data_IF_537371115496
#
_entry.id   IF_537371115496
#
_cell.length_a   1.000
_cell.length_b   1.000
_cell.length_c   1.000
_cell.angle_alpha   90.00
_cell.angle_beta   90.00
_cell.angle_gamma   90.00
#
_symmetry.space_group_name_H-M   'P 1'
#
loop_
_entity.id
_entity.type
_entity.pdbx_description
1 polymer ?
#
# COMPACT_ATOMS: atom_id res chain seq x y z
N UNK A 1 -10.26 17.84 7.65
CA UNK A 1 -9.77 16.53 7.88
C UNK A 1 -9.32 16.56 9.38
N UNK A 2 -9.26 15.19 9.85
CA UNK A 2 -8.25 15.22 11.20
C UNK A 2 -6.85 14.65 10.60
N UNK A 3 -5.81 14.66 11.42
CA UNK A 3 -4.71 15.07 10.98
C UNK A 3 -4.02 14.31 12.15
N UNK A 4 -2.75 13.31 11.45
CA UNK A 4 -2.23 12.11 12.35
C UNK A 4 -0.74 12.35 12.08
N UNK A 5 0.15 11.88 13.04
CA UNK A 5 1.66 12.14 12.57
C UNK A 5 2.14 10.82 12.42
N UNK A 6 2.97 10.50 11.23
CA UNK A 6 3.66 9.56 10.65
C UNK A 6 4.58 9.30 11.29
N UNK A 7 4.79 8.24 12.35
CA UNK A 7 5.73 8.02 13.25
C UNK A 7 5.80 8.97 14.33
N UNK A 8 7.20 8.60 14.75
CA UNK A 8 6.95 10.06 16.46
C UNK A 8 7.85 11.32 15.51
N UNK A 9 8.38 11.42 14.38
CA UNK A 9 8.75 12.91 14.37
C UNK A 9 8.76 12.89 12.85
N UNK A 10 7.35 12.15 11.96
CA UNK A 10 7.28 12.05 10.57
C UNK A 10 6.37 13.70 10.28
N UNK A 11 5.75 13.54 9.30
CA UNK A 11 5.10 14.49 8.93
C UNK A 11 3.62 14.05 9.06
N UNK A 12 2.75 15.32 9.65
CA UNK A 12 1.42 15.20 9.61
C UNK A 12 0.43 15.18 8.10
N UNK A 13 0.16 14.28 8.28
CA UNK A 13 -0.99 13.44 7.08
C UNK A 13 -2.42 13.62 7.81
N UNK A 14 -3.46 13.21 7.07
CA UNK A 14 -4.70 13.20 6.81
C UNK A 14 -4.90 11.44 7.64
N UNK A 15 -5.72 11.68 8.86
CA UNK A 15 -5.76 10.41 9.14
C UNK A 15 -6.28 9.25 8.68
N UNK A 16 -7.32 9.16 7.94
CA UNK A 16 -7.79 8.53 6.40
C UNK A 16 -6.85 8.83 5.56
N UNK A 17 -6.11 7.91 4.88
CA UNK A 17 -5.56 7.68 3.41
C UNK A 17 -6.16 7.10 2.26
N UNK A 18 -6.29 7.25 1.04
CA UNK A 18 -7.01 6.74 0.15
C UNK A 18 -5.70 5.80 -0.63
N UNK A 19 -6.07 4.51 -0.26
CA UNK A 19 -5.50 3.20 -1.32
C UNK A 19 -6.40 3.50 -2.98
N UNK A 20 -5.15 3.73 -3.89
CA UNK A 20 -5.54 3.78 -5.12
C UNK A 20 -5.84 2.47 -5.75
N UNK A 21 -5.28 1.44 -5.20
CA UNK A 21 -5.29 0.28 -5.95
C UNK A 21 -6.69 -0.23 -6.74
N UNK A 22 -7.59 -0.26 -6.06
CA UNK A 22 -8.93 -0.85 -6.77
C UNK A 22 -9.50 0.43 -7.86
N UNK A 23 -8.60 1.47 -8.14
CA UNK A 23 -9.12 2.11 -9.74
C UNK A 23 -8.69 1.52 -10.78
N UNK A 24 -7.47 0.87 -10.85
CA UNK A 24 -7.17 0.39 -11.70
C UNK A 24 -7.10 -1.35 -11.90
N UNK A 25 -6.97 -1.93 -10.70
CA UNK A 25 -7.01 -3.21 -10.63
C UNK A 25 -7.49 -3.99 -9.71
N UNK A 26 -7.53 -5.42 -9.34
CA UNK A 26 -8.38 -6.42 -8.43
C UNK A 26 -9.64 -6.41 -8.19
N UNK A 27 -10.00 -5.27 -7.77
CA UNK A 27 -11.77 -5.47 -8.05
C UNK A 27 -12.25 -5.48 -8.98
N UNK A 28 -12.28 -4.40 -10.23
CA UNK A 28 -12.59 -4.73 -11.73
C UNK A 28 -11.76 -4.22 -12.14
N UNK A 29 -11.73 -5.16 -13.58
CA UNK A 29 -10.40 -4.36 -14.48
C UNK A 29 -11.22 -3.52 -15.82
N UNK A 30 -10.65 -2.21 -15.74
CA UNK A 30 -10.99 -0.88 -16.53
C UNK A 30 -12.23 -0.19 -16.17
N UNK A 31 -11.89 0.24 -14.43
CA UNK A 31 -12.70 1.10 -13.83
C UNK A 31 -12.84 2.32 -14.46
N UNK A 32 -14.00 3.12 -14.80
CA UNK A 32 -13.90 4.35 -15.02
C UNK A 32 -12.34 5.43 -14.87
N UNK A 33 -11.91 5.71 -15.65
CA UNK A 33 -10.63 6.32 -15.62
C UNK A 33 -11.20 8.50 -14.88
N UNK A 34 -12.10 8.64 -15.70
CA UNK A 34 -12.36 9.94 -15.23
C UNK A 34 -13.50 9.81 -13.74
N UNK A 35 -14.12 8.86 -13.24
CA UNK A 35 -14.20 8.71 -12.07
C UNK A 35 -13.76 8.44 -11.39
N UNK A 36 -12.20 8.00 -11.09
CA UNK A 36 -11.13 7.41 -10.61
C UNK A 36 -10.93 9.02 -10.35
N UNK A 37 -10.26 9.54 -11.74
CA UNK A 37 -9.77 11.21 -11.16
C UNK A 37 -10.59 12.12 -10.67
N UNK A 38 -11.80 12.35 -11.10
CA UNK A 38 -12.74 12.52 -10.16
C UNK A 38 -13.01 12.36 -8.79
N UNK A 39 -12.65 10.97 -8.28
CA UNK A 39 -12.82 10.42 -6.97
C UNK A 39 -11.18 11.12 -6.07
N UNK A 40 -10.16 11.48 -7.03
CA UNK A 40 -8.90 11.92 -6.51
C UNK A 40 -8.65 13.46 -5.86
N UNK A 41 -9.46 14.13 -7.27
CA UNK A 41 -9.68 15.36 -7.12
C UNK A 41 -10.78 15.64 -5.95
N UNK A 42 -11.79 15.28 -5.46
CA UNK A 42 -12.44 15.04 -4.36
C UNK A 42 -12.08 15.12 -3.00
N UNK A 43 -11.71 13.90 -2.83
CA UNK A 43 -10.47 13.69 -1.65
C UNK A 43 -9.62 15.04 -1.42
N UNK A 44 -8.91 15.41 -2.73
CA UNK A 44 -8.00 16.58 -1.69
C UNK A 44 -9.00 17.64 -1.44
N UNK A 45 -9.83 17.95 -2.09
CA UNK A 45 -11.19 18.98 -1.61
C UNK A 45 -11.44 18.68 -0.35
N UNK A 46 -12.05 17.86 0.15
CA UNK A 46 -11.92 17.55 1.45
C UNK A 46 -11.26 16.61 2.52
N UNK A 47 -9.66 17.68 1.81
CA UNK A 47 -9.00 17.82 3.19
C UNK A 47 -7.97 16.72 2.78
N UNK A 48 -8.40 15.41 2.54
CA UNK A 48 -7.57 13.88 2.12
C UNK A 48 -6.09 14.29 1.45
N UNK A 49 -4.84 13.93 2.53
CA UNK A 49 -4.21 14.43 1.65
C UNK A 49 -2.70 13.09 1.34
N UNK A 50 -2.95 12.21 1.76
CA UNK A 50 -2.96 10.86 1.87
C UNK A 50 -2.81 10.14 0.83
N UNK A 51 -2.20 9.75 -0.15
CA UNK A 51 -2.52 8.94 -1.56
C UNK A 51 -1.38 7.75 -1.67
N UNK A 52 -1.91 6.64 -1.94
CA UNK A 52 -1.02 5.28 -1.89
C UNK A 52 -1.15 4.61 -3.04
N UNK A 53 -0.08 4.15 -3.68
CA UNK A 53 -0.27 3.45 -4.93
C UNK A 53 0.78 2.69 -4.68
N UNK A 54 1.20 1.83 -6.41
CA UNK A 54 2.55 1.17 -5.92
C UNK A 54 2.29 0.88 -7.96
N UNK A 55 3.73 0.03 -8.28
CA UNK A 55 4.34 0.12 -9.27
C UNK A 55 3.78 -1.06 -10.10
N UNK A 56 3.28 -2.36 -9.34
CA UNK A 56 2.42 -3.31 -9.28
C UNK A 56 1.11 -3.12 -10.03
N UNK A 57 0.80 -2.26 -9.32
CA UNK A 57 -0.74 -2.17 -9.99
C UNK A 57 -1.25 -1.39 -11.65
N UNK A 58 -1.94 -2.17 -11.77
CA UNK A 58 -2.75 -2.16 -13.06
C UNK A 58 -1.57 -2.10 -14.76
N UNK A 59 -0.56 -3.01 -14.03
CA UNK A 59 1.11 -3.09 -14.09
C UNK A 59 1.17 -1.38 -14.00
N UNK A 60 1.66 -0.44 -13.65
CA UNK A 60 1.88 0.75 -13.77
C UNK A 60 0.87 1.87 -14.33
N UNK A 61 -0.25 1.41 -14.59
CA UNK A 61 -1.40 2.30 -14.80
C UNK A 61 -1.79 2.94 -13.94
N UNK A 62 -1.76 2.63 -12.60
CA UNK A 62 -2.19 3.45 -11.48
C UNK A 62 -1.18 4.41 -11.12
N UNK A 63 -0.20 4.70 -11.36
CA UNK A 63 0.88 5.46 -10.86
C UNK A 63 0.40 6.65 -12.17
N UNK A 64 0.19 6.06 -13.12
CA UNK A 64 0.17 7.07 -14.49
C UNK A 64 -0.78 7.91 -14.30
N UNK A 65 -1.97 7.27 -13.76
CA UNK A 65 -3.57 8.11 -13.25
C UNK A 65 -3.72 8.94 -12.17
N UNK A 66 -2.79 8.48 -10.93
CA UNK A 66 -2.35 9.76 -10.34
C UNK A 66 -1.47 10.59 -10.46
N UNK A 67 -0.61 10.24 -11.60
CA UNK A 67 0.28 11.40 -12.08
C UNK A 67 -0.58 12.13 -12.71
N UNK A 68 -1.54 12.00 -13.79
CA UNK A 68 -2.61 12.88 -14.23
C UNK A 68 -3.13 13.40 -13.35
N UNK A 69 -3.72 12.68 -12.40
CA UNK A 69 -5.24 13.34 -11.56
C UNK A 69 -4.06 14.31 -10.44
N UNK A 70 -2.98 14.26 -9.99
CA UNK A 70 -2.47 15.18 -9.54
C UNK A 70 -1.31 16.41 -9.98
N UNK A 71 -1.40 16.64 -11.43
CA UNK A 71 -0.49 17.34 -12.13
C UNK A 71 -1.28 18.70 -11.60
N UNK A 72 -0.08 19.89 -10.57
CA UNK A 72 -0.51 21.07 -10.21
C UNK A 72 -1.21 20.76 -9.24
N UNK A 73 -1.15 20.00 -8.03
CA UNK A 73 -1.53 19.33 -6.77
C UNK A 73 -0.31 18.64 -6.09
N UNK A 74 0.68 18.53 -6.58
CA UNK A 74 1.65 17.61 -5.87
C UNK A 74 1.94 18.27 -4.46
N UNK A 75 1.99 19.32 -4.59
CA UNK A 75 2.78 19.85 -3.00
C UNK A 75 1.42 19.88 -2.07
N UNK A 76 0.07 19.57 -2.03
CA UNK A 76 -1.12 19.40 -1.55
C UNK A 76 -1.16 17.51 -1.37
N UNK A 77 -0.22 17.34 -1.87
CA UNK A 77 -0.30 15.89 -1.30
C UNK A 77 0.66 15.09 -0.53
N UNK A 78 0.58 14.25 0.17
CA UNK A 78 1.44 12.77 1.04
C UNK A 78 1.56 12.01 -0.13
N UNK A 79 2.34 11.78 -0.94
CA UNK A 79 2.24 10.27 -1.77
C UNK A 79 3.37 10.01 -1.83
N UNK A 80 2.38 8.58 -1.43
CA UNK A 80 3.50 6.95 -1.17
C UNK A 80 3.34 6.04 -2.34
N UNK A 81 4.22 5.48 -2.69
CA UNK A 81 4.41 4.42 -4.08
C UNK A 81 5.07 3.02 -3.21
N UNK A 82 4.90 1.88 -3.63
CA UNK A 82 5.63 0.73 -3.43
C UNK A 82 6.47 0.01 -4.81
N UNK A 83 7.76 -0.46 -4.33
CA UNK A 83 8.33 -1.25 -5.26
C UNK A 83 8.14 -3.03 -4.54
N UNK A 84 8.81 -4.37 -5.65
CA UNK A 84 9.46 -5.33 -4.94
C UNK A 84 8.87 -6.35 -5.44
N UNK A 85 6.96 -5.72 -5.35
CA UNK A 85 6.58 -7.46 -6.44
C UNK A 85 6.64 -6.71 -7.83
N UNK A 86 7.42 -8.08 -8.28
CA UNK A 86 7.68 -7.92 -9.82
C UNK A 86 6.14 -8.91 -10.65
N UNK A 87 6.09 -8.33 -11.47
CA UNK A 87 4.84 -9.07 -12.52
C UNK A 87 5.68 -9.38 -13.65
N UNK A 88 4.87 -10.72 -14.28
CA UNK A 88 5.94 -11.30 -15.63
C UNK A 88 4.58 -10.85 -16.67
N UNK A 89 5.35 -10.58 -17.86
CA UNK A 89 4.87 -9.92 -19.04
C UNK A 89 3.97 -11.40 -19.13
N UNK A 90 4.77 -12.25 -19.27
CA UNK A 90 4.34 -13.67 -20.08
C UNK A 90 3.42 -14.38 -19.37
N UNK A 91 3.52 -14.31 -18.05
CA UNK A 91 2.67 -15.05 -16.92
C UNK A 91 2.03 -13.79 -16.30
N UNK A 92 0.70 -12.91 -16.34
CA UNK A 92 0.09 -12.22 -15.39
C UNK A 92 -0.46 -12.56 -14.30
N UNK A 93 -0.32 -13.81 -13.80
CA UNK A 93 -0.61 -14.46 -12.87
C UNK A 93 0.29 -14.64 -11.60
N UNK A 94 1.59 -15.15 -12.37
CA UNK A 94 2.95 -14.42 -11.86
C UNK A 94 3.41 -13.73 -10.82
N UNK A 95 4.14 -14.12 -9.86
CA UNK A 95 4.80 -12.96 -9.00
C UNK A 95 5.95 -13.16 -8.71
N UNK A 96 7.00 -12.20 -8.78
CA UNK A 96 8.14 -12.27 -8.07
C UNK A 96 8.26 -11.71 -7.21
N UNK A 97 8.98 -11.52 -6.37
CA UNK A 97 9.76 -10.36 -5.59
C UNK A 97 11.44 -10.20 -5.85
N UNK A 98 11.33 -8.52 -6.09
CA UNK A 98 12.96 -8.14 -6.32
C UNK A 98 13.10 -6.77 -5.02
N UNK A 99 14.23 -7.43 -3.49
CA UNK A 99 14.39 -6.32 -2.94
C UNK A 99 15.82 -5.83 -2.82
N UNK A 100 16.64 -6.25 -4.40
CA UNK A 100 18.02 -5.86 -4.83
C UNK A 100 18.04 -4.46 -5.13
N UNK A 101 19.21 -3.96 -4.64
CA UNK A 101 19.56 -2.42 -4.41
C UNK A 101 19.20 -2.19 -5.88
N UNK A 102 19.62 -3.13 -6.85
CA UNK A 102 19.76 -2.56 -7.95
C UNK A 102 18.67 -2.40 -9.07
N UNK A 103 17.57 -3.26 -8.42
CA UNK A 103 16.08 -3.45 -8.57
C UNK A 103 15.18 -1.97 -7.75
N UNK A 104 15.73 -1.82 -6.52
CA UNK A 104 15.37 -0.33 -5.95
C UNK A 104 15.51 1.03 -6.93
N UNK A 105 16.41 1.10 -7.43
CA UNK A 105 17.23 2.35 -7.95
C UNK A 105 16.66 2.20 -9.48
N UNK A 106 16.08 0.98 -10.00
CA UNK A 106 15.38 1.09 -11.29
C UNK A 106 14.14 1.16 -10.79
N UNK A 107 13.35 1.23 -10.00
CA UNK A 107 11.92 1.07 -9.91
C UNK A 107 11.52 2.21 -9.74
N UNK A 108 12.37 3.05 -8.95
CA UNK A 108 12.20 4.53 -8.28
C UNK A 108 12.07 5.47 -9.48
N UNK A 109 12.95 5.65 -10.39
CA UNK A 109 13.20 5.68 -11.73
C UNK A 109 11.70 5.92 -12.64
N UNK A 110 11.51 4.73 -12.59
CA UNK A 110 9.72 4.33 -13.19
C UNK A 110 8.82 5.00 -12.41
N UNK A 111 8.80 5.01 -10.96
CA UNK A 111 7.76 5.47 -10.54
C UNK A 111 7.78 7.04 -10.39
N UNK A 112 8.89 7.43 -10.53
CA UNK A 112 8.99 8.78 -10.62
C UNK A 112 8.48 9.66 -11.65
N UNK A 113 9.02 9.05 -13.13
CA UNK A 113 8.71 8.89 -14.62
C UNK A 113 6.95 9.33 -14.43
N UNK A 114 6.15 7.71 -14.10
CA UNK A 114 4.71 8.03 -14.45
C UNK A 114 3.87 8.90 -13.48
N UNK A 115 4.45 9.28 -12.25
CA UNK A 115 3.97 9.64 -11.46
C UNK A 115 3.83 11.81 -11.77
N UNK A 116 4.60 11.64 -12.53
CA UNK A 116 5.23 13.28 -13.09
C UNK A 116 5.68 14.02 -12.12
N UNK A 117 6.70 13.33 -10.67
CA UNK A 117 7.15 13.78 -9.61
C UNK A 117 8.57 14.06 -9.65
N UNK A 118 9.36 14.78 -9.06
CA UNK A 118 10.91 14.84 -8.61
C UNK A 118 10.95 13.92 -7.75
N UNK A 119 10.18 13.37 -6.69
CA UNK A 119 9.90 13.23 -5.25
C UNK A 119 9.00 12.42 -5.09
N UNK A 120 9.10 11.26 -4.09
CA UNK A 120 7.71 10.54 -3.33
C UNK A 120 8.04 10.67 -1.81
N UNK A 121 6.88 11.05 -1.06
CA UNK A 121 7.07 11.28 0.03
C UNK A 121 7.50 10.10 0.86
N UNK A 122 7.04 8.73 0.42
CA UNK A 122 6.99 7.97 1.47
C UNK A 122 7.08 6.67 0.16
N UNK A 123 8.33 5.65 0.66
CA UNK A 123 8.37 4.84 -0.28
C UNK A 123 8.54 3.62 0.33
N UNK A 124 7.67 2.30 -0.37
CA UNK A 124 7.52 1.11 0.76
C UNK A 124 8.04 -0.26 0.32
N UNK A 125 8.61 -1.20 0.85
CA UNK A 125 8.84 -2.21 -0.30
C UNK A 125 8.31 -2.89 0.39
N UNK A 126 7.36 -3.33 -0.82
CA UNK A 126 6.07 -3.93 -1.04
C UNK A 126 5.43 -5.23 -0.01
N UNK A 127 6.40 -6.36 -0.65
CA UNK A 127 7.17 -8.06 0.02
C UNK A 127 8.67 -7.67 0.52
N UNK A 128 8.74 -8.49 1.58
CA UNK A 128 10.22 -9.06 2.00
C UNK A 128 10.58 -10.20 0.64
N UNK A 129 11.94 -9.80 0.17
CA UNK A 129 12.53 -10.52 -0.48
C UNK A 129 13.62 -11.92 0.50
N UNK A 130 13.32 -12.55 0.14
CA UNK A 130 13.92 -14.02 1.13
C UNK A 130 15.08 -14.12 0.72
N UNK A 131 15.74 -13.76 -0.38
CA UNK A 131 17.24 -13.89 -0.81
C UNK A 131 17.96 -12.61 -0.81
N UNK A 132 17.12 -11.58 -0.31
CA UNK A 132 17.88 -10.24 -0.13
C UNK A 132 18.01 -9.87 1.38
N UNK A 133 18.81 -9.60 2.35
CA UNK A 133 19.28 -9.03 3.47
C UNK A 133 18.45 -7.91 3.45
N UNK A 134 17.28 -7.62 4.28
CA UNK A 134 16.77 -6.39 4.30
C UNK A 134 17.61 -5.11 4.53
N UNK A 135 19.00 -5.67 5.14
CA UNK A 135 19.89 -4.19 5.33
C UNK A 135 20.24 -3.73 4.03
N UNK A 136 20.74 -4.36 2.70
CA UNK A 136 20.57 -3.91 1.99
C UNK A 136 19.68 -3.54 0.94
N UNK A 137 18.28 -3.59 0.95
CA UNK A 137 17.47 -2.80 0.68
C UNK A 137 17.30 -1.63 1.40
N UNK A 138 17.62 -1.66 2.43
CA UNK A 138 17.16 -0.53 3.20
C UNK A 138 18.33 0.14 3.21
N UNK A 139 19.34 -0.39 3.29
CA UNK A 139 20.80 0.65 2.77
C UNK A 139 20.45 1.42 1.60
N UNK A 140 19.72 1.05 0.48
CA UNK A 140 19.60 1.43 -1.18
C UNK A 140 18.69 2.30 -1.10
N UNK A 141 17.68 2.18 0.08
CA UNK A 141 16.71 3.42 0.31
C UNK A 141 16.94 4.70 0.89
N UNK A 142 17.88 4.33 1.68
CA UNK A 142 18.71 5.65 2.32
C UNK A 142 19.32 6.45 1.45
N UNK A 143 20.05 5.77 0.48
CA UNK A 143 20.70 6.66 -0.77
C UNK A 143 19.82 6.90 -1.52
N UNK A 144 18.14 6.64 -1.62
CA UNK A 144 17.52 7.74 -2.40
C UNK A 144 16.93 8.81 -1.43
N UNK A 145 16.55 8.85 -0.01
CA UNK A 145 16.41 9.62 1.16
C UNK A 145 17.56 10.32 0.78
N UNK A 146 18.86 10.46 0.68
CA UNK A 146 20.53 11.26 0.34
C UNK A 146 20.30 12.27 -1.04
N UNK A 147 20.00 11.56 -1.73
CA UNK A 147 19.64 11.81 -3.16
C UNK A 147 18.41 12.87 -2.94
N UNK A 148 17.48 12.86 -2.30
CA UNK A 148 16.31 13.74 -2.34
C UNK A 148 14.66 13.20 -3.47
N UNK A 149 15.45 11.73 -3.76
CA UNK A 149 14.17 11.18 -4.48
C UNK A 149 12.89 10.44 -3.73
N UNK A 150 13.27 10.36 -2.40
CA UNK A 150 12.75 10.12 -1.07
C UNK A 150 12.15 10.55 -0.11
N UNK A 151 11.49 10.63 0.67
CA UNK A 151 11.30 11.29 2.07
C UNK A 151 11.77 10.96 3.25
N UNK A 152 10.54 9.74 3.24
CA UNK A 152 10.46 8.72 3.95
C UNK A 152 10.21 6.96 3.41
N UNK A 153 11.28 6.28 4.60
CA UNK A 153 11.15 4.75 4.22
C UNK A 153 9.96 4.19 4.79
N UNK A 154 8.98 3.37 3.65
CA UNK A 154 8.35 2.07 4.59
C UNK A 154 7.83 0.63 4.32
N UNK A 155 7.96 -0.31 4.96
CA UNK A 155 7.96 -1.63 4.90
C UNK A 155 6.52 -1.54 4.61
N UNK A 156 6.13 -3.16 4.00
CA UNK A 156 4.69 -3.52 3.97
C UNK A 156 4.53 -5.06 4.71
N UNK A 157 3.78 -5.73 5.40
CA UNK A 157 4.19 -6.70 5.77
C UNK A 157 5.24 -7.38 6.02
N UNK A 158 5.88 -6.76 6.98
CA UNK A 158 7.11 -7.03 7.51
C UNK A 158 7.31 -7.95 8.93
N UNK A 159 8.03 -8.51 9.28
CA UNK A 159 7.28 -9.19 10.70
C UNK A 159 8.67 -7.97 11.73
N UNK A 160 8.31 -7.91 13.23
CA UNK A 160 8.40 -7.78 14.04
C UNK A 160 10.27 -7.23 13.90
N UNK A 161 10.63 -8.86 14.01
CA UNK A 161 12.38 -8.86 13.92
C UNK A 161 12.73 -7.85 12.34
N UNK A 162 12.08 -8.33 11.18
CA UNK A 162 12.77 -7.54 10.22
C UNK A 162 12.56 -6.19 10.62
N UNK A 163 11.82 -5.38 10.73
CA UNK A 163 11.01 -3.90 11.10
C UNK A 163 12.03 -3.64 11.98
N UNK A 164 12.90 -4.42 13.07
CA UNK A 164 13.79 -4.06 13.75
C UNK A 164 15.60 -3.83 12.92
N UNK A 165 15.41 -4.84 12.16
CA UNK A 165 16.26 -5.42 11.64
C UNK A 165 16.81 -3.69 10.68
N UNK A 166 15.67 -3.24 9.42
CA UNK A 166 15.46 -2.34 8.90
C UNK A 166 15.92 -1.06 9.69
N UNK A 167 15.49 -1.50 10.70
CA UNK A 167 15.40 0.11 11.58
C UNK A 167 16.81 0.39 12.17
N UNK A 168 17.96 -0.29 12.40
CA UNK A 168 18.61 -0.01 12.51
C UNK A 168 19.72 0.72 11.56
N UNK A 169 19.33 0.58 10.38
CA UNK A 169 20.07 0.52 9.12
C UNK A 169 19.62 2.61 8.76
N UNK A 170 18.35 2.23 8.82
CA UNK A 170 18.24 3.91 8.62
C UNK A 170 15.91 3.85 9.18
N UNK A 171 15.88 5.25 9.82
CA UNK A 171 14.24 5.18 10.50
C UNK A 171 13.42 4.24 9.49
N UNK A 172 12.65 4.25 9.91
CA UNK A 172 11.39 3.68 9.21
C UNK A 172 10.16 4.54 9.96
N UNK A 173 9.58 4.74 8.70
CA UNK A 173 8.41 6.10 9.11
C UNK A 173 6.92 5.19 9.20
N UNK A 174 7.13 4.32 8.31
CA UNK A 174 5.97 3.35 8.50
C UNK A 174 5.79 2.01 8.35
N UNK A 175 5.17 1.05 8.48
CA UNK A 175 4.40 -0.14 8.48
C UNK A 175 3.07 -0.31 7.94
N UNK A 176 3.20 -0.88 6.16
CA UNK A 176 1.67 -1.08 6.41
C UNK A 176 1.41 -2.18 6.68
N UNK A 177 0.08 -2.92 6.95
CA UNK A 177 -0.37 -4.14 7.01
C UNK A 177 -1.50 -4.37 7.23
N UNK A 178 -2.10 -5.61 7.00
CA UNK A 178 -3.62 -5.62 6.85
C UNK A 178 -4.08 -5.91 7.99
N UNK A 179 -5.25 -5.10 8.49
CA UNK A 179 -5.38 -4.87 10.24
C UNK A 179 -7.19 -4.48 9.91
N UNK A 180 -7.88 -5.08 10.88
CA UNK A 180 -9.23 -4.91 10.73
C UNK A 180 -9.97 -5.52 11.98
N UNK A 181 -11.18 -5.35 12.28
CA UNK A 181 -11.82 -6.27 12.69
C UNK A 181 -12.41 -7.85 12.82
N UNK A 182 -11.61 -8.07 11.14
CA UNK A 182 -11.54 -9.63 11.38
C UNK A 182 -10.02 -10.19 11.09
N UNK A 183 -9.08 -9.36 10.55
CA UNK A 183 -7.48 -9.78 10.36
C UNK A 183 -6.79 -8.70 11.30
N UNK A 184 -6.57 -9.60 12.58
CA UNK A 184 -6.39 -9.07 13.59
C UNK A 184 -4.88 -9.53 14.25
N UNK A 185 -3.87 -10.30 13.24
CA UNK A 185 -1.90 -11.00 13.25
C UNK A 185 -1.51 -10.18 13.88
N UNK A 186 -1.72 -8.69 13.39
CA UNK A 186 -0.85 -7.74 13.44
C UNK A 186 -0.46 -7.33 15.72
N UNK A 187 -1.76 -7.70 16.40
CA UNK A 187 -1.88 -7.74 17.46
C UNK A 187 -0.72 -8.53 17.95
N UNK A 188 -0.95 -10.41 17.77
CA UNK A 188 -0.72 -11.02 18.26
C UNK A 188 0.97 -11.78 17.96
N UNK A 189 1.41 -11.06 16.80
CA UNK A 189 2.38 -11.82 15.99
C UNK A 189 3.50 -10.71 16.76
N UNK A 190 3.22 -9.86 17.29
CA UNK A 190 4.07 -8.76 17.93
C UNK A 190 4.48 -7.43 17.35
N UNK A 191 4.27 -7.20 16.06
CA UNK A 191 4.28 -6.07 15.50
C UNK A 191 3.40 -4.70 15.41
N UNK A 192 2.57 -4.50 16.28
CA UNK A 192 2.34 -3.47 16.41
C UNK A 192 2.91 -3.06 18.01
N UNK A 193 3.12 -3.83 19.04
CA UNK A 193 4.18 -3.15 19.79
C UNK A 193 5.37 -3.01 19.34
N UNK A 194 5.95 -3.82 18.12
CA UNK A 194 7.12 -3.14 17.75
C UNK A 194 7.12 -1.99 17.10
N UNK A 195 6.18 -1.74 16.57
CA UNK A 195 5.58 -0.14 15.18
C UNK A 195 6.76 0.67 16.77
N UNK A 196 5.15 0.40 17.90
CA UNK A 196 4.92 1.88 18.85
C UNK A 196 6.41 1.54 19.94
N UNK A 197 7.27 0.43 20.03
CA UNK A 197 8.56 0.82 20.42
C UNK A 197 9.78 1.53 19.93
N UNK A 198 9.12 1.33 18.63
CA UNK A 198 10.39 1.81 17.90
C UNK A 198 10.08 3.16 16.89
N UNK A 199 8.52 4.09 17.37
CA UNK A 199 8.03 5.28 16.95
C UNK A 199 7.67 4.85 15.69
N UNK A 200 7.46 4.00 14.74
CA UNK A 200 6.74 4.02 13.48
C UNK A 200 5.42 3.75 13.31
N UNK A 201 5.18 4.56 12.25
CA UNK A 201 3.51 5.13 12.18
C UNK A 201 2.67 3.23 11.33
N UNK A 202 2.04 2.79 12.21
CA UNK A 202 1.48 1.47 11.29
C UNK A 202 0.22 2.54 10.39
N UNK A 203 0.00 1.90 9.20
CA UNK A 203 -0.87 2.15 8.39
C UNK A 203 -1.96 0.92 8.31
N UNK A 204 -2.80 0.60 8.42
CA UNK A 204 -3.87 -0.34 8.03
C UNK A 204 -4.23 -0.53 6.61
N UNK A 205 -4.48 -1.56 5.96
CA UNK A 205 -4.72 -1.32 4.80
C UNK A 205 -6.25 -2.36 5.14
N UNK A 206 -7.11 -2.06 3.81
CA UNK A 206 -8.45 -3.17 4.14
C UNK A 206 -9.49 -3.37 5.86
N UNK A 207 -9.69 -1.53 5.90
CA UNK A 207 -9.99 -2.47 7.63
C UNK A 207 -11.61 -2.08 7.48
N UNK A 208 -12.39 -2.65 5.97
CA UNK A 208 -12.97 -2.96 5.95
C UNK A 208 -13.28 -4.42 5.38
N UNK A 209 -12.59 -4.89 5.86
CA UNK A 209 -12.36 -6.44 5.31
C UNK A 209 -12.27 -6.53 3.88
N UNK A 210 -11.54 -5.60 2.58
CA UNK A 210 -11.97 -5.55 1.42
C UNK A 210 -13.37 -5.32 0.85
N UNK A 211 -14.39 -4.96 1.88
CA UNK A 211 -15.54 -4.59 1.65
C UNK A 211 -16.56 -5.35 2.23
N UNK A 212 -15.89 -6.32 3.00
CA UNK A 212 -16.57 -7.83 3.06
C UNK A 212 -17.69 -7.23 4.38
N UNK A 213 -16.98 -6.50 5.53
CA UNK A 213 -17.20 -5.75 6.95
C UNK A 213 -18.43 -4.90 6.83
N UNK A 214 -18.60 -4.89 5.37
CA UNK A 214 -19.68 -3.44 5.33
C UNK A 214 -21.04 -4.25 5.23
N UNK A 215 -21.22 -5.76 5.15
CA UNK A 215 -22.17 -6.22 4.74
C UNK A 215 -23.29 -6.22 3.69
N UNK A 216 -22.44 -5.55 2.77
CA UNK A 216 -22.96 -5.11 1.59
C UNK A 216 -22.77 -6.89 0.51
N UNK A 217 -21.88 -7.22 0.85
CA UNK A 217 -21.64 -8.67 0.59
C UNK A 217 -22.49 -9.79 0.54
N UNK A 218 -23.29 -10.42 0.17
CA UNK A 218 -24.15 -11.44 0.84
C UNK A 218 -23.63 -12.98 0.42
N UNK A 219 -22.85 -12.88 -1.04
CA UNK A 219 -23.31 -14.14 -2.11
C UNK A 219 -21.90 -13.86 -2.64
N UNK A 220 -21.28 -15.11 -3.13
CA UNK A 220 -20.21 -14.87 -3.83
C UNK A 220 -20.31 -14.74 -5.30
N UNK A 221 -21.75 -14.60 -5.90
CA UNK A 221 -22.19 -14.11 -7.19
C UNK A 221 -21.92 -12.13 -6.91
N UNK A 222 -21.69 -11.64 -6.07
CA UNK A 222 -21.91 -10.14 -5.87
C UNK A 222 -20.52 -9.60 -6.43
N UNK A 223 -19.89 -10.63 -6.53
CA UNK A 223 -17.67 -10.22 -6.93
C UNK A 223 -18.68 -10.41 -8.35
N UNK A 224 -18.15 -9.24 -9.23
CA UNK A 224 -17.25 -9.31 -10.92
C UNK A 224 -16.73 -10.75 -11.05
N UNK A 225 -16.32 -10.82 -12.48
CA UNK A 225 -16.61 -12.49 -12.89
C UNK A 225 -14.19 -11.94 -12.86
N UNK A 226 -14.24 -11.18 -12.67
CA UNK A 226 -12.83 -11.03 -12.71
C UNK A 226 -12.31 -10.45 -11.38
N UNK A 227 -13.33 -10.23 -10.51
CA UNK A 227 -12.58 -9.58 -8.99
C UNK A 227 -11.62 -10.44 -8.26
N UNK A 228 -10.38 -10.42 -7.76
CA UNK A 228 -9.82 -11.20 -6.85
C UNK A 228 -9.84 -11.80 -6.26
N UNK A 229 -11.17 -10.89 -5.63
CA UNK A 229 -11.94 -11.64 -3.84
C UNK A 229 -12.23 -13.01 -4.16
N UNK A 230 -12.84 -13.33 -5.43
CA UNK A 230 -13.29 -14.84 -6.10
C UNK A 230 -12.00 -15.90 -6.12
N UNK A 231 -11.03 -15.57 -6.08
CA UNK A 231 -9.84 -16.71 -5.59
C UNK A 231 -9.23 -16.44 -4.42
N UNK A 232 -9.61 -15.85 -3.36
CA UNK A 232 -9.76 -15.50 -1.95
C UNK A 232 -9.96 -16.63 -1.37
N UNK A 233 -9.24 -17.60 -0.59
CA UNK A 233 -10.00 -18.58 0.43
C UNK A 233 -10.88 -17.73 1.38
N UNK A 234 -10.94 -16.93 1.70
CA UNK A 234 -12.03 -16.71 3.02
C UNK A 234 -13.14 -15.90 2.15
N UNK A 235 -13.25 -16.05 0.70
CA UNK A 235 -14.25 -16.20 -0.11
C UNK A 235 -15.00 -16.80 -0.68
N UNK A 236 -14.53 -18.05 -0.21
CA UNK A 236 -14.88 -19.11 -1.10
C UNK A 236 -15.63 -20.09 -0.33
N UNK A 237 -16.83 -21.23 -1.18
CA UNK A 237 -17.59 -22.42 -0.62
C UNK A 237 -17.70 -21.70 0.82
N UNK A 238 -17.40 -23.21 1.78
CA UNK A 238 -18.26 -22.72 3.02
C UNK A 238 -17.52 -21.46 4.02
N UNK A 239 -16.38 -20.87 3.75
CA UNK A 239 -15.80 -20.12 4.61
C UNK A 239 -16.52 -18.59 4.21
N UNK A 240 -16.90 -18.52 2.74
CA UNK A 240 -17.83 -17.45 2.32
C UNK A 240 -19.45 -17.57 3.88
N UNK A 241 -19.60 -18.41 3.81
CA UNK A 241 -21.02 -18.85 4.56
C UNK A 241 -20.42 -18.64 6.37
N UNK A 242 -19.24 -18.69 6.75
CA UNK A 242 -18.93 -19.07 8.09
C UNK A 242 -18.51 -17.48 8.29
N UNK A 243 -17.85 -16.76 7.55
CA UNK A 243 -17.34 -15.50 7.50
C UNK A 243 -18.31 -14.55 7.57
N UNK A 244 -19.62 -14.79 6.64
CA UNK A 244 -20.66 -14.29 6.56
C UNK A 244 -21.14 -13.51 8.06
N UNK A 245 -21.54 -15.03 8.46
CA UNK A 245 -21.91 -15.17 10.69
C UNK A 245 -21.31 -14.09 11.35
N UNK A 246 -19.88 -13.71 10.58
CA UNK A 246 -19.24 -12.96 11.59
C UNK A 246 -19.29 -11.19 11.29
N UNK A 247 -20.23 -11.02 10.04
CA UNK A 247 -20.36 -9.76 9.80
C UNK A 247 -21.65 -9.45 10.22
N UNK A 248 -22.33 -10.27 11.17
CA UNK A 248 -23.55 -9.88 11.00
C UNK A 248 -23.54 -9.93 12.99
N UNK A 249 -22.24 -9.92 13.10
CA UNK A 249 -22.02 -9.64 14.49
C UNK A 249 -21.16 -8.03 14.54
N UNK A 250 -20.80 -7.99 13.84
CA UNK A 250 -20.47 -5.91 13.70
C UNK A 250 -20.98 -5.11 13.29
#
# INVERSE_FOLDING_TARGET
>A
MKTRQLGHNGPSVSAIGLGCMGMTDFYTTGGDRQEAIATLHRAVELGLNFFDTADMYGPHSNEELLGEALRGKREQVFLASKFGIVRDPANPRARGVDGSPAYIRRAIEGSLKRLGTDRLDLYYQHRMDPQVPIEDSVGALADLVKAGKIRHIGLSEASAETLERAHRVHPISALQSEYSLWTRDPEDTGVLAACRRLGIAFVPYSPLGRGFLTGTLKRPEDFAADDYRRFSPRFQGENFAKNLKLVDKV
#
